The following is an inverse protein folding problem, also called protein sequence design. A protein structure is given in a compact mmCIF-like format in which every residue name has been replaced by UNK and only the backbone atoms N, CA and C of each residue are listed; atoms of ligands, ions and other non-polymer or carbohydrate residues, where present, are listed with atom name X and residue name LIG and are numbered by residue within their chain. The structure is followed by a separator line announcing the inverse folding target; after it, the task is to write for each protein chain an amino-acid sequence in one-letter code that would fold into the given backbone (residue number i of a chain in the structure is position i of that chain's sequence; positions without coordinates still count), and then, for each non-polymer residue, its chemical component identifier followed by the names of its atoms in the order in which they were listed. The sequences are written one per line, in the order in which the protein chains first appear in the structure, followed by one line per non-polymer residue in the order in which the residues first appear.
data_IF_654717545484
#
_entry.id   IF_654717545484
#
_cell.length_a   1.000
_cell.length_b   1.000
_cell.length_c   1.000
_cell.angle_alpha   90.00
_cell.angle_beta   90.00
_cell.angle_gamma   90.00
#
_symmetry.space_group_name_H-M   'P 1'
#
loop_
_entity.id
_entity.type
_entity.pdbx_description
1 polymer ?
#
# COMPACT_ATOMS: atom_id res chain seq x y z
N UNK A 1 4.83 5.54 11.14
CA UNK A 1 5.42 6.79 11.21
C UNK A 1 5.32 7.89 12.16
N UNK A 2 5.69 8.36 13.51
CA UNK A 2 5.46 9.30 14.26
C UNK A 2 5.82 10.99 13.49
N UNK A 3 4.65 11.54 13.44
CA UNK A 3 4.18 12.44 13.05
C UNK A 3 5.69 13.83 13.84
N UNK A 4 6.55 14.06 12.70
CA UNK A 4 7.44 15.19 13.95
C UNK A 4 6.98 16.42 14.15
N UNK A 5 7.06 16.13 15.84
CA UNK A 5 6.56 17.53 16.32
C UNK A 5 6.34 18.99 16.12
N UNK A 6 7.37 18.92 15.37
CA UNK A 6 7.88 20.45 14.66
C UNK A 6 7.07 20.64 13.30
N UNK A 7 6.43 19.75 12.91
CA UNK A 7 5.53 20.25 11.77
C UNK A 7 3.90 20.39 12.62
N UNK A 8 3.87 19.40 13.70
CA UNK A 8 2.53 19.63 14.09
C UNK A 8 2.09 21.02 14.93
N UNK A 9 3.22 21.40 15.51
CA UNK A 9 3.38 22.74 15.82
C UNK A 9 3.19 23.58 15.37
N UNK A 10 3.72 23.68 13.96
CA UNK A 10 4.03 25.14 13.06
C UNK A 10 2.60 24.90 12.40
N UNK A 11 1.31 24.08 12.48
CA UNK A 11 0.41 23.78 11.95
C UNK A 11 -0.95 23.89 13.21
N UNK A 12 -0.64 23.64 14.54
CA UNK A 12 -1.47 24.57 15.54
C UNK A 12 -0.80 25.75 15.72
N UNK A 13 0.06 26.45 15.33
CA UNK A 13 0.42 28.00 15.48
C UNK A 13 -0.37 28.61 14.52
N UNK A 14 -0.59 28.37 13.25
CA UNK A 14 -1.35 28.76 12.03
C UNK A 14 -2.74 28.59 12.12
N UNK A 15 -3.43 27.27 12.81
CA UNK A 15 -4.88 27.22 13.06
C UNK A 15 -5.11 27.75 14.53
N UNK A 16 -4.12 28.28 15.03
CA UNK A 16 -4.86 28.67 16.64
C UNK A 16 -3.99 30.53 16.10
N UNK A 17 -3.27 30.56 15.29
CA UNK A 17 -3.02 32.36 14.90
C UNK A 17 -4.42 32.65 14.26
N UNK A 18 -5.26 31.85 12.92
CA UNK A 18 -6.78 32.16 12.36
C UNK A 18 -7.70 32.10 13.83
N UNK A 19 -7.70 31.25 14.64
CA UNK A 19 -8.71 31.49 16.16
C UNK A 19 -7.81 32.67 16.96
N UNK A 20 -7.12 32.80 17.41
CA UNK A 20 -6.93 34.11 17.51
C UNK A 20 -7.11 35.01 17.06
N UNK A 21 -6.78 35.10 15.48
CA UNK A 21 -7.13 36.64 14.50
C UNK A 21 -8.70 36.60 14.49
N UNK A 22 -9.71 35.53 14.52
CA UNK A 22 -11.11 35.50 15.00
C UNK A 22 -11.44 36.15 16.67
N UNK A 23 -10.74 35.49 17.52
CA UNK A 23 -11.03 36.41 18.62
C UNK A 23 -10.73 37.64 18.79
N UNK A 24 -9.55 38.27 18.43
CA UNK A 24 -8.96 39.65 18.51
C UNK A 24 -9.95 40.43 17.35
N UNK A 25 -10.28 39.64 16.08
CA UNK A 25 -11.49 40.30 15.69
C UNK A 25 -12.72 40.62 16.26
N UNK A 26 -13.36 40.18 16.97
CA UNK A 26 -14.66 40.52 18.04
C UNK A 26 -14.35 41.53 18.67
N UNK A 27 -13.00 41.71 19.46
CA UNK A 27 -12.42 42.54 20.31
C UNK A 27 -12.14 43.65 19.63
N UNK A 28 -11.89 44.19 18.83
CA UNK A 28 -10.75 45.51 17.95
C UNK A 28 -12.29 46.44 17.15
N UNK A 29 -13.02 45.41 17.11
CA UNK A 29 -13.97 46.32 16.26
C UNK A 29 -15.32 47.06 17.09
N UNK A 30 -14.29 47.40 18.42
CA UNK A 30 -15.30 48.10 19.01
C UNK A 30 -15.45 49.86 19.30
N UNK A 31 -13.94 50.29 18.49
CA UNK A 31 -13.87 51.29 18.52
C UNK A 31 -13.16 51.92 17.77
N UNK A 32 -14.08 52.75 16.47
CA UNK A 32 -13.43 53.04 15.20
C UNK A 32 -14.92 54.25 14.90
N UNK A 33 -15.54 54.84 15.23
CA UNK A 33 -16.25 55.78 14.65
C UNK A 33 -15.68 56.86 13.71
N UNK A 34 -15.06 56.25 12.24
CA UNK A 34 -14.39 56.57 11.16
C UNK A 34 -15.58 56.52 10.32
N UNK A 35 -16.12 58.17 9.52
CA UNK A 35 -16.99 58.51 8.45
C UNK A 35 -16.33 58.00 7.16
N UNK A 36 -16.17 56.68 6.97
CA UNK A 36 -15.94 56.22 5.79
C UNK A 36 -16.76 56.05 4.71
N UNK A 37 -16.90 56.98 3.22
CA UNK A 37 -18.10 56.35 2.14
C UNK A 37 -17.33 55.03 1.93
N UNK A 38 -18.97 54.51 2.04
CA UNK A 38 -19.48 53.00 1.57
C UNK A 38 -19.16 53.00 0.29
N UNK A 39 -18.48 52.03 -0.53
CA UNK A 39 -18.60 51.62 -2.16
C UNK A 39 -19.01 51.45 -2.87
N UNK A 40 -20.44 51.56 -2.58
CA UNK A 40 -22.03 52.01 -3.40
C UNK A 40 -21.52 53.33 -4.06
N UNK A 41 -21.16 54.37 -3.14
CA UNK A 41 -20.67 55.72 -3.83
C UNK A 41 -19.91 55.85 -4.51
N UNK A 42 -19.01 54.48 -4.97
CA UNK A 42 -17.91 54.52 -6.27
C UNK A 42 -18.60 54.28 -7.08
N UNK A 43 -20.05 53.15 -7.38
CA UNK A 43 -20.19 52.77 -8.10
C UNK A 43 -21.44 53.77 -8.66
N UNK A 44 -21.23 54.89 -8.32
CA UNK A 44 -22.37 55.63 -8.77
C UNK A 44 -23.82 55.72 -8.34
N UNK A 45 -24.01 54.39 -7.04
CA UNK A 45 -25.39 53.75 -6.51
C UNK A 45 -26.22 53.52 -7.98
N UNK A 46 -25.31 52.66 -9.33
CA UNK A 46 -25.60 52.00 -10.37
C UNK A 46 -26.08 50.29 -9.79
N UNK A 47 -27.66 50.18 -10.27
CA UNK A 47 -28.03 48.87 -9.81
C UNK A 47 -27.56 47.88 -10.36
N UNK A 48 -27.06 48.09 -11.72
CA UNK A 48 -26.54 46.72 -12.21
C UNK A 48 -25.52 46.16 -11.90
N UNK A 49 -24.88 47.31 -12.04
CA UNK A 49 -23.21 47.07 -11.72
C UNK A 49 -22.87 46.29 -10.54
N UNK A 50 -23.66 46.96 -9.29
CA UNK A 50 -23.65 46.44 -7.87
C UNK A 50 -24.39 45.22 -7.93
N UNK A 51 -25.57 44.76 -8.15
CA UNK A 51 -25.85 43.78 -8.75
C UNK A 51 -24.93 42.47 -9.33
N UNK A 52 -24.11 42.63 -10.17
CA UNK A 52 -23.57 42.14 -10.98
C UNK A 52 -22.04 41.69 -9.68
N UNK A 53 -21.36 42.78 -9.21
CA UNK A 53 -20.52 42.69 -8.03
C UNK A 53 -20.89 41.60 -6.80
N UNK A 54 -21.97 42.00 -6.35
CA UNK A 54 -22.24 41.42 -5.07
C UNK A 54 -22.47 40.24 -5.24
N UNK A 55 -23.50 39.71 -6.66
CA UNK A 55 -23.88 38.16 -6.90
C UNK A 55 -22.88 37.63 -7.09
N UNK A 56 -22.10 38.15 -7.69
CA UNK A 56 -20.21 37.30 -8.04
C UNK A 56 -19.75 36.84 -7.25
N UNK A 57 -19.25 37.93 -6.34
CA UNK A 57 -18.95 37.79 -5.16
C UNK A 57 -19.50 36.43 -3.98
N UNK A 58 -20.76 36.66 -3.62
CA UNK A 58 -22.08 36.00 -3.08
C UNK A 58 -21.92 34.14 -3.65
N UNK A 59 -21.42 33.88 -5.04
CA UNK A 59 -21.64 32.87 -5.78
C UNK A 59 -20.11 32.31 -5.26
N UNK A 60 -19.25 33.08 -5.33
CA UNK A 60 -17.79 32.84 -5.24
C UNK A 60 -17.17 32.71 -3.68
N UNK A 61 -18.20 33.03 -3.06
CA UNK A 61 -17.76 32.78 -1.72
C UNK A 61 -18.52 31.51 -1.19
N UNK A 62 -20.13 30.94 -1.84
CA UNK A 62 -20.52 29.89 -1.81
C UNK A 62 -19.59 28.83 -1.96
N UNK A 63 -19.13 29.25 -3.49
CA UNK A 63 -18.75 27.91 -3.94
C UNK A 63 -17.19 27.48 -3.16
N UNK A 64 -16.89 28.09 -2.59
CA UNK A 64 -15.26 27.93 -1.91
C UNK A 64 -15.50 27.32 -0.61
N UNK A 65 -16.99 27.79 -0.06
CA UNK A 65 -17.82 26.80 0.88
C UNK A 65 -18.03 25.49 0.78
N UNK A 66 -18.32 25.56 -0.28
CA UNK A 66 -18.87 24.03 -0.78
C UNK A 66 -17.68 23.43 -1.16
N UNK A 67 -16.28 23.88 -2.15
CA UNK A 67 -15.49 23.07 -2.22
C UNK A 67 -14.31 22.53 -0.78
N UNK A 68 -14.76 23.76 0.42
CA UNK A 68 -14.30 23.50 1.54
C UNK A 68 -14.79 21.86 2.47
N UNK A 69 -16.17 21.99 2.33
CA UNK A 69 -16.78 20.99 2.97
C UNK A 69 -16.93 19.86 2.45
N UNK A 70 -16.58 19.69 0.87
CA UNK A 70 -16.09 18.52 0.67
C UNK A 70 -14.64 17.93 0.73
N UNK A 71 -13.97 18.77 0.59
CA UNK A 71 -12.52 18.16 0.98
C UNK A 71 -12.86 17.67 2.46
N UNK A 72 -12.81 18.54 3.65
CA UNK A 72 -13.29 18.16 5.19
C UNK A 72 -14.03 16.55 4.68
N UNK A 73 -15.11 16.66 4.45
CA UNK A 73 -15.55 15.29 4.26
C UNK A 73 -15.02 13.99 3.90
N UNK A 74 -14.24 14.31 2.67
CA UNK A 74 -13.34 13.50 1.82
C UNK A 74 -12.03 12.81 3.03
N UNK A 75 -11.44 14.16 3.63
CA UNK A 75 -10.73 13.78 4.77
C UNK A 75 -11.03 13.06 6.00
N UNK A 76 -12.05 13.17 5.97
CA UNK A 76 -13.04 12.48 7.27
C UNK A 76 -13.16 10.92 7.02
N UNK A 77 -13.67 10.60 5.69
CA UNK A 77 -13.90 9.48 5.10
C UNK A 77 -12.87 8.51 5.18
N UNK A 78 -11.72 9.50 4.13
CA UNK A 78 -10.64 8.71 3.77
C UNK A 78 -9.35 8.74 5.42
N UNK A 79 -9.37 9.10 6.25
CA UNK A 79 -8.88 9.25 7.43
C UNK A 79 -7.46 8.34 7.88
N UNK A 80 -7.83 6.93 7.45
CA UNK A 80 -6.64 5.80 7.68
C UNK A 80 -5.65 5.98 6.48
N UNK A 81 -6.36 6.08 5.41
CA UNK A 81 -5.62 5.98 4.14
C UNK A 81 -4.62 6.93 3.42
N UNK A 82 -4.90 8.09 3.91
CA UNK A 82 -3.96 9.20 3.63
C UNK A 82 -3.36 9.58 4.05
N UNK A 83 -1.69 9.40 3.96
CA UNK A 83 -0.46 10.03 5.11
C UNK A 83 -0.78 11.32 5.53
N UNK A 84 -1.30 12.07 4.32
CA UNK A 84 -1.09 14.06 4.88
C UNK A 84 -2.66 14.63 5.24
N UNK A 85 -3.55 14.05 5.78
CA UNK A 85 -4.97 14.34 6.34
C UNK A 85 -4.84 15.92 6.74
N UNK A 86 -3.89 16.23 7.70
CA UNK A 86 -3.72 17.11 8.20
C UNK A 86 -3.79 18.29 7.18
N UNK A 87 -2.48 18.12 6.26
CA UNK A 87 -2.47 19.11 4.87
C UNK A 87 -3.61 19.64 4.49
N UNK A 88 -4.25 18.20 4.32
CA UNK A 88 -5.69 19.05 3.24
C UNK A 88 -6.55 19.92 4.23
N UNK A 89 -6.38 19.21 5.37
CA UNK A 89 -7.22 20.23 6.27
C UNK A 89 -6.87 21.73 6.64
N UNK A 90 -5.62 22.04 6.56
CA UNK A 90 -4.73 23.13 6.34
C UNK A 90 -5.31 24.04 5.01
N UNK A 91 -5.69 23.04 3.69
CA UNK A 91 -5.70 23.56 2.70
C UNK A 91 -7.27 24.46 2.68
N UNK A 92 -8.18 23.34 3.40
CA UNK A 92 -9.64 23.67 3.25
C UNK A 92 -10.51 24.73 4.07
N UNK A 93 -8.97 24.86 5.37
CA UNK A 93 -8.86 26.20 6.26
C UNK A 93 -8.58 27.34 5.00
N UNK A 94 -7.58 27.25 4.53
CA UNK A 94 -7.11 28.54 3.89
C UNK A 94 -8.43 29.04 2.62
N UNK A 95 -8.76 28.05 2.13
CA UNK A 95 -9.87 28.24 1.06
C UNK A 95 -11.51 28.95 1.92
N UNK A 96 -11.56 28.41 2.74
CA UNK A 96 -12.54 28.84 3.76
C UNK A 96 -12.43 30.03 4.11
N UNK A 97 -10.82 31.09 4.60
CA UNK A 97 -10.82 31.90 4.88
C UNK A 97 -10.54 32.98 3.58
N UNK A 98 -10.40 32.25 2.13
CA UNK A 98 -10.90 33.40 1.13
C UNK A 98 -11.92 33.57 1.12
N UNK A 99 -12.77 32.68 1.13
CA UNK A 99 -14.26 32.85 0.67
C UNK A 99 -14.80 33.90 1.73
N UNK A 100 -14.10 33.84 3.07
CA UNK A 100 -14.76 34.90 4.19
C UNK A 100 -14.50 36.17 2.98
N UNK A 101 -13.17 36.96 2.80
CA UNK A 101 -13.28 38.09 1.88
C UNK A 101 -14.77 38.13 0.56
N UNK A 102 -14.85 37.68 -0.04
CA UNK A 102 -15.94 37.56 -0.75
C UNK A 102 -17.44 37.94 -0.09
N UNK A 103 -17.72 37.35 1.41
CA UNK A 103 -18.68 37.33 2.17
C UNK A 103 -18.80 38.97 2.90
N UNK A 104 -17.35 39.37 2.77
CA UNK A 104 -17.03 40.65 3.73
C UNK A 104 -17.42 42.03 2.12
N UNK A 105 -17.14 41.51 1.13
CA UNK A 105 -16.90 42.34 -0.07
C UNK A 105 -18.51 42.87 -0.26
N UNK A 106 -19.34 41.37 -0.16
CA UNK A 106 -21.20 41.35 -0.42
C UNK A 106 -21.19 42.67 0.67
N UNK A 107 -20.95 42.19 1.55
CA UNK A 107 -21.42 42.97 3.30
C UNK A 107 -20.67 44.68 3.45
N UNK A 108 -20.04 45.01 2.64
CA UNK A 108 -19.59 46.31 2.59
C UNK A 108 -19.81 46.97 1.70
N UNK A 109 -20.65 46.39 0.98
CA UNK A 109 -21.24 46.97 -0.44
C UNK A 109 -23.16 47.17 -0.35
N UNK A 110 -23.71 46.12 0.82
CA UNK A 110 -24.53 46.63 1.35
C UNK A 110 -25.09 47.20 2.99
N UNK A 111 -24.29 47.07 3.76
CA UNK A 111 -24.17 47.80 4.90
C UNK A 111 -23.73 49.63 4.99
N UNK A 112 -24.35 50.06 5.70
CA UNK A 112 -24.22 51.85 5.99
C UNK A 112 -23.20 51.78 7.00
N UNK A 113 -22.21 51.09 7.66
CA UNK A 113 -20.84 51.03 8.52
C UNK A 113 -20.22 50.21 7.66
N UNK A 114 -19.50 50.74 7.01
CA UNK A 114 -18.40 50.18 6.40
C UNK A 114 -17.08 49.76 7.22
N UNK A 115 -16.98 48.77 8.03
CA UNK A 115 -15.54 48.50 8.61
C UNK A 115 -14.29 48.30 7.85
N UNK A 116 -13.91 49.03 7.16
CA UNK A 116 -12.41 48.78 6.45
C UNK A 116 -11.59 47.99 7.05
N UNK A 117 -11.26 48.33 8.26
CA UNK A 117 -10.14 47.70 9.04
C UNK A 117 -10.50 46.12 9.03
N UNK A 118 -11.76 45.49 8.86
CA UNK A 118 -12.23 44.24 8.87
C UNK A 118 -11.48 43.69 8.15
N UNK A 119 -11.86 44.20 6.66
CA UNK A 119 -11.58 43.88 5.81
C UNK A 119 -9.74 43.89 4.91
N UNK A 120 -9.27 44.52 5.72
CA UNK A 120 -7.77 44.78 5.53
C UNK A 120 -7.45 43.91 6.49
N UNK A 121 -7.47 43.17 7.55
CA UNK A 121 -7.03 42.25 8.38
C UNK A 121 -7.75 40.93 7.93
N UNK A 122 -8.44 40.95 7.37
CA UNK A 122 -8.99 39.58 6.53
C UNK A 122 -8.09 39.35 5.11
N UNK A 123 -8.37 40.41 4.30
CA UNK A 123 -7.01 40.09 3.72
C UNK A 123 -5.35 40.01 3.52
N UNK A 124 -5.34 40.69 5.25
CA UNK A 124 -3.76 40.04 5.33
C UNK A 124 -3.36 38.42 5.64
N UNK A 125 -4.10 37.99 6.60
CA UNK A 125 -4.44 37.15 7.22
C UNK A 125 -4.45 35.69 5.93
N UNK A 126 -5.10 36.22 4.92
CA UNK A 126 -5.37 35.46 3.48
C UNK A 126 -4.13 35.38 2.89
N UNK A 127 -3.42 36.79 2.56
CA UNK A 127 -1.86 36.84 2.34
C UNK A 127 -1.12 35.98 2.91
N UNK A 128 -0.98 35.95 3.94
CA UNK A 128 -0.02 35.00 4.79
C UNK A 128 -0.41 33.80 4.86
N UNK A 129 -1.35 33.42 4.91
CA UNK A 129 -1.47 31.80 4.58
C UNK A 129 -1.41 31.18 2.94
N UNK A 130 -1.85 32.29 2.24
CA UNK A 130 -1.44 31.83 0.52
C UNK A 130 0.43 31.95 0.90
N UNK A 131 1.29 32.67 0.95
CA UNK A 131 2.33 32.80 1.14
C UNK A 131 3.39 31.12 1.69
N UNK A 132 2.46 31.10 3.18
CA UNK A 132 2.93 30.38 3.48
C UNK A 132 2.70 28.90 2.77
N UNK A 133 1.71 29.14 2.35
CA UNK A 133 1.14 27.49 1.75
C UNK A 133 2.22 27.18 0.53
N UNK A 134 2.22 28.33 -0.29
CA UNK A 134 3.02 28.44 -1.65
C UNK A 134 4.70 27.79 -1.18
N UNK A 135 5.28 28.29 0.51
CA UNK A 135 6.54 27.72 0.54
C UNK A 135 6.79 26.52 1.00
N UNK A 136 5.70 25.69 1.61
CA UNK A 136 5.79 24.42 2.25
C UNK A 136 5.17 23.43 1.19
N UNK A 137 4.78 23.78 -0.06
CA UNK A 137 3.96 22.57 -0.68
C UNK A 137 5.41 22.35 -2.17
N UNK A 138 6.21 23.00 -2.14
CA UNK A 138 7.09 22.93 -3.68
C UNK A 138 8.04 21.44 -2.34
N UNK A 139 8.68 21.56 -1.27
CA UNK A 139 9.43 20.88 -0.59
C UNK A 139 8.86 18.82 -0.11
N UNK A 140 7.33 19.30 -0.40
CA UNK A 140 6.55 18.26 -0.12
C UNK A 140 6.22 17.29 -1.41
N UNK A 141 6.51 17.77 -2.27
CA UNK A 141 6.20 17.01 -3.39
C UNK A 141 7.34 15.76 -3.58
N UNK A 142 8.75 15.83 -3.19
CA UNK A 142 9.76 14.79 -3.16
C UNK A 142 9.57 14.09 -1.90
N UNK A 143 8.85 14.50 -1.49
CA UNK A 143 8.31 13.46 -0.40
C UNK A 143 7.16 12.63 -0.50
N UNK A 144 6.13 12.84 -0.77
CA UNK A 144 5.03 11.95 -2.35
C UNK A 144 5.84 11.43 -2.97
N UNK A 145 6.61 11.70 -3.70
CA UNK A 145 7.31 10.73 -4.73
C UNK A 145 7.78 9.56 -4.16
N UNK A 146 9.23 10.06 -2.83
CA UNK A 146 9.47 9.01 -2.40
C UNK A 146 8.93 7.70 -1.75
N UNK A 147 7.29 8.18 -1.36
CA UNK A 147 6.96 7.29 -0.52
C UNK A 147 5.78 6.19 -1.35
N UNK A 148 5.53 6.91 -2.53
CA UNK A 148 5.18 5.90 -3.92
C UNK A 148 6.14 5.15 -4.30
N UNK A 149 7.63 5.53 -4.59
CA UNK A 149 8.47 4.67 -5.07
C UNK A 149 8.80 2.93 -3.87
N UNK A 150 8.71 3.90 -2.35
CA UNK A 150 8.92 2.59 -1.44
C UNK A 150 7.94 1.98 -1.90
N UNK A 151 6.67 1.79 -2.13
CA UNK A 151 5.38 0.84 -2.00
C UNK A 151 5.49 0.63 -3.66
N UNK A 152 6.08 0.82 -4.47
CA UNK A 152 6.38 0.52 -5.55
C UNK A 152 7.20 -0.75 -5.41
N UNK A 153 8.68 -0.26 -4.86
CA UNK A 153 9.37 -1.62 -4.72
C UNK A 153 8.64 -2.09 -4.04
N UNK A 154 8.24 -2.14 -2.57
CA UNK A 154 7.69 -3.48 -1.85
C UNK A 154 6.53 -4.21 -2.89
N UNK A 155 6.03 -3.96 -3.28
CA UNK A 155 4.98 -4.60 -4.61
C UNK A 155 5.66 -5.41 -5.44
N UNK A 156 7.01 -4.78 -6.05
CA UNK A 156 7.76 -5.47 -6.61
C UNK A 156 8.49 -6.31 -6.30
N UNK A 157 9.12 -6.34 -5.39
CA UNK A 157 9.66 -7.03 -4.61
C UNK A 157 8.78 -8.70 -4.05
N UNK A 158 7.64 -8.31 -3.68
CA UNK A 158 6.63 -8.81 -2.87
C UNK A 158 6.46 -9.83 -4.00
N UNK A 159 5.87 -9.63 -5.49
CA UNK A 159 5.90 -9.72 -7.12
C UNK A 159 7.29 -11.02 -7.38
N UNK A 160 8.14 -10.92 -7.24
CA UNK A 160 9.30 -12.09 -7.59
C UNK A 160 9.91 -13.25 -6.03
N UNK A 161 9.09 -12.46 -4.83
CA UNK A 161 9.13 -13.57 -3.70
C UNK A 161 8.01 -14.53 -4.20
N UNK A 162 7.11 -14.39 -4.73
CA UNK A 162 5.97 -15.16 -5.13
C UNK A 162 6.09 -16.01 -6.18
N UNK A 163 6.57 -15.65 -7.07
CA UNK A 163 7.27 -16.51 -8.13
C UNK A 163 8.50 -17.31 -7.78
N UNK A 164 9.30 -16.41 -7.15
CA UNK A 164 10.50 -17.43 -6.71
C UNK A 164 9.92 -18.74 -5.85
N UNK A 165 8.87 -18.62 -4.90
CA UNK A 165 8.14 -19.26 -4.45
C UNK A 165 7.35 -20.35 -5.23
N UNK A 166 6.67 -20.01 -5.96
CA UNK A 166 6.07 -21.12 -7.22
C UNK A 166 7.17 -21.90 -7.41
N UNK A 167 8.07 -21.18 -8.61
CA UNK A 167 9.38 -21.96 -9.14
C UNK A 167 9.79 -23.21 -8.22
N UNK A 168 9.99 -22.66 -6.79
CA UNK A 168 10.69 -23.43 -5.98
C UNK A 168 9.92 -24.82 -5.60
N UNK A 169 8.52 -24.32 -5.35
CA UNK A 169 7.74 -25.86 -4.92
C UNK A 169 7.32 -26.20 -6.31
N UNK A 170 7.48 -26.17 -7.59
CA UNK A 170 7.53 -26.87 -9.02
C UNK A 170 8.37 -27.60 -8.99
N UNK A 171 9.76 -27.18 -8.91
CA UNK A 171 10.68 -27.69 -8.37
C UNK A 171 11.09 -29.01 -7.47
N UNK A 172 10.33 -28.74 -6.24
CA UNK A 172 10.40 -29.54 -5.36
C UNK A 172 9.27 -30.86 -5.26
N UNK A 173 8.38 -30.33 -6.04
CA UNK A 173 7.46 -31.10 -6.86
C UNK A 173 7.88 -32.21 -7.91
N UNK A 174 8.72 -31.54 -8.50
CA UNK A 174 9.87 -32.43 -9.60
C UNK A 174 10.59 -33.57 -8.72
N UNK A 175 10.90 -32.84 -8.02
CA UNK A 175 11.85 -34.02 -7.58
C UNK A 175 11.41 -34.87 -6.71
N UNK A 176 10.57 -34.72 -5.80
CA UNK A 176 9.45 -35.60 -5.17
C UNK A 176 9.01 -36.38 -5.86
N UNK A 177 8.52 -36.60 -6.79
CA UNK A 177 8.02 -37.54 -7.88
C UNK A 177 9.22 -37.97 -8.69
N UNK A 178 10.19 -37.54 -9.12
CA UNK A 178 11.23 -38.43 -8.91
C UNK A 178 11.86 -39.53 -8.60
N UNK A 179 11.64 -39.00 -7.52
CA UNK A 179 12.08 -39.90 -5.92
C UNK A 179 11.20 -40.77 -6.06
N UNK A 180 9.99 -40.47 -5.56
CA UNK A 180 8.64 -41.61 -5.85
C UNK A 180 8.94 -42.86 -6.95
N UNK A 181 9.10 -42.41 -7.94
CA UNK A 181 9.41 -43.14 -9.41
C UNK A 181 10.66 -44.03 -9.46
N UNK A 182 11.68 -43.35 -8.78
CA UNK A 182 12.72 -44.19 -8.71
C UNK A 182 12.76 -45.01 -7.57
N UNK A 183 11.86 -44.93 -6.28
CA UNK A 183 11.19 -45.80 -5.40
C UNK A 183 10.71 -47.34 -6.32
N UNK A 184 9.42 -46.98 -6.83
CA UNK A 184 8.64 -47.74 -7.46
C UNK A 184 9.39 -48.43 -8.52
N UNK A 185 10.42 -47.70 -9.62
CA UNK A 185 10.87 -48.30 -10.57
C UNK A 185 11.64 -49.75 -9.66
N UNK A 186 12.84 -49.46 -8.66
CA UNK A 186 13.39 -50.41 -8.21
C UNK A 186 13.00 -51.86 -7.19
N UNK A 187 11.32 -51.11 -6.50
CA UNK A 187 10.92 -52.47 -6.02
C UNK A 187 9.65 -53.22 -6.93
N UNK A 188 9.82 -52.50 -8.40
CA UNK A 188 8.90 -53.76 -9.46
C UNK A 188 10.53 -54.13 -9.92
N UNK A 189 11.52 -54.00 -9.99
CA UNK A 189 12.15 -54.75 -10.86
C UNK A 189 13.19 -55.52 -10.10
N UNK A 190 12.91 -55.17 -8.52
CA UNK A 190 13.27 -56.33 -7.77
C UNK A 190 12.40 -57.32 -7.28
N UNK A 191 11.18 -57.07 -7.51
CA UNK A 191 10.06 -58.14 -7.89
C UNK A 191 9.95 -58.96 -8.89
N UNK A 192 10.35 -58.38 -9.56
CA UNK A 192 10.12 -59.01 -11.23
C UNK A 192 11.15 -59.67 -11.47
N UNK A 193 12.36 -59.84 -10.95
CA UNK A 193 13.78 -60.53 -10.43
C UNK A 193 13.66 -61.36 -9.55
N UNK A 194 12.88 -61.25 -8.16
CA UNK A 194 12.54 -62.43 -7.52
C UNK A 194 12.15 -63.66 -7.74
N UNK A 195 11.27 -63.21 -8.05
CA UNK A 195 10.39 -64.36 -8.75
C UNK A 195 10.99 -65.51 -9.48
N UNK A 196 11.53 -65.32 -11.05
CA UNK A 196 12.56 -66.23 -11.90
C UNK A 196 13.37 -66.57 -11.04
N UNK A 197 14.53 -66.33 -10.05
CA UNK A 197 15.39 -66.64 -9.39
C UNK A 197 14.41 -67.85 -8.03
N UNK A 198 13.66 -67.62 -7.35
CA UNK A 198 12.49 -68.69 -6.67
C UNK A 198 12.59 -69.93 -7.80
N UNK A 199 11.83 -69.16 -9.11
CA UNK A 199 11.91 -70.61 -10.12
C UNK A 199 13.15 -71.42 -10.23
N UNK A 200 14.26 -70.71 -10.05
CA UNK A 200 15.54 -71.34 -10.61
C UNK A 200 15.82 -72.03 -9.20
N UNK A 201 16.06 -71.53 -7.79
CA UNK A 201 15.98 -72.60 -6.88
C UNK A 201 15.46 -73.74 -6.67
N UNK A 202 14.69 -73.88 -7.04
CA UNK A 202 13.47 -74.63 -6.73
C UNK A 202 13.90 -75.86 -7.09
N UNK A 203 14.02 -75.90 -8.45
CA UNK A 203 14.62 -77.22 -9.52
C UNK A 203 15.87 -77.57 -8.83
N UNK A 204 16.75 -76.67 -8.51
CA UNK A 204 17.98 -77.00 -8.36
C UNK A 204 18.59 -77.34 -6.96
N UNK A 205 17.62 -77.37 -5.75
CA UNK A 205 17.79 -78.03 -4.35
C UNK A 205 16.98 -78.95 -4.36
N UNK A 206 15.83 -79.35 -5.53
CA UNK A 206 15.53 -80.68 -5.43
C UNK A 206 16.74 -81.82 -6.34
N UNK A 207 17.41 -81.35 -7.05
CA UNK A 207 18.45 -81.87 -8.23
C UNK A 207 19.94 -82.26 -7.08
N UNK A 208 19.63 -81.23 -5.89
CA UNK A 208 20.83 -81.65 -5.56
C UNK A 208 20.57 -82.87 -3.86
N UNK A 209 19.20 -82.94 -3.92
CA UNK A 209 18.88 -83.99 -2.93
C UNK A 209 18.59 -85.49 -3.39
N UNK A 210 18.29 -85.48 -4.95
CA UNK A 210 18.55 -86.82 -5.51
C UNK A 210 19.95 -87.34 -5.62
N UNK A 211 20.84 -86.81 -4.53
CA UNK A 211 21.90 -87.74 -4.65
C UNK A 211 22.86 -87.61 -6.02
N UNK A 212 22.56 -86.64 -7.24
CA UNK A 212 23.75 -86.94 -8.33
C UNK A 212 25.32 -87.56 -8.57
N UNK A 213 25.89 -88.07 -9.44
CA UNK A 213 27.01 -88.00 -9.50
C UNK A 213 27.82 -86.70 -9.23
N UNK A 214 29.35 -87.00 -8.68
CA UNK A 214 30.08 -86.32 -8.05
C UNK A 214 30.76 -84.99 -8.99
N UNK A 215 30.48 -85.43 -10.48
CA UNK A 215 30.08 -84.12 -11.08
C UNK A 215 29.38 -82.91 -11.64
N UNK A 216 28.22 -83.53 -11.71
CA UNK A 216 26.98 -83.13 -12.14
C UNK A 216 26.45 -82.19 -10.46
N UNK A 217 26.67 -82.70 -9.68
CA UNK A 217 26.76 -82.12 -8.32
C UNK A 217 27.56 -80.67 -8.51
N UNK A 218 28.71 -80.65 -8.54
CA UNK A 218 29.46 -79.64 -8.46
C UNK A 218 28.56 -78.61 -9.35
N UNK A 219 28.31 -78.93 -10.39
CA UNK A 219 27.63 -77.51 -11.20
C UNK A 219 26.90 -77.68 -11.14
N UNK A 220 25.87 -77.99 -10.06
CA UNK A 220 24.81 -77.51 -9.53
C UNK A 220 24.57 -76.87 -8.15
N UNK A 221 26.04 -77.11 -7.48
CA UNK A 221 26.52 -76.14 -6.20
C UNK A 221 26.51 -74.94 -6.88
N UNK A 222 27.31 -74.66 -8.19
CA UNK A 222 28.16 -73.20 -8.33
C UNK A 222 26.56 -72.93 -8.97
N UNK A 223 26.06 -73.51 -9.86
CA UNK A 223 24.73 -72.53 -10.39
C UNK A 223 23.85 -71.89 -8.90
N UNK A 224 23.54 -73.00 -8.20
CA UNK A 224 22.73 -72.48 -6.74
C UNK A 224 23.67 -71.29 -6.16
N UNK A 225 25.26 -71.38 -5.95
CA UNK A 225 25.87 -70.35 -5.37
C UNK A 225 25.50 -69.10 -5.75
N UNK A 226 25.94 -69.30 -7.55
CA UNK A 226 25.44 -67.38 -8.31
C UNK A 226 23.93 -67.21 -8.11
N UNK A 227 23.16 -68.23 -8.17
CA UNK A 227 21.73 -67.57 -7.73
C UNK A 227 21.63 -66.85 -6.32
N UNK A 228 22.20 -67.75 -5.56
CA UNK A 228 21.86 -66.88 -3.81
C UNK A 228 22.76 -65.85 -4.24
N UNK A 229 23.72 -65.63 -4.76
CA UNK A 229 24.42 -63.97 -4.84
C UNK A 229 23.45 -63.36 -5.73
N UNK A 230 23.02 -63.35 -6.69
CA UNK A 230 22.18 -62.66 -7.22
C UNK A 230 21.00 -61.99 -6.57
N UNK A 231 20.44 -62.75 -5.88
CA UNK A 231 19.19 -62.43 -4.92
C UNK A 231 19.60 -62.05 -3.95
N UNK A 232 20.80 -61.92 -3.57
CA UNK A 232 21.34 -61.04 -2.27
C UNK A 232 21.37 -59.72 -2.59
N UNK A 233 22.28 -60.18 -4.03
CA UNK A 233 22.47 -58.41 -4.67
C UNK A 233 20.94 -57.64 -5.22
N UNK A 234 19.98 -58.67 -5.40
CA UNK A 234 18.77 -57.81 -5.71
C UNK A 234 17.77 -57.21 -4.09
N UNK A 235 18.42 -57.86 -3.40
CA UNK A 235 17.59 -57.24 -2.10
C UNK A 235 18.29 -56.10 -1.41
N UNK A 236 19.74 -55.94 -2.16
CA UNK A 236 20.22 -54.83 -1.33
C UNK A 236 20.78 -53.99 -1.84
N UNK A 237 20.03 -54.19 -3.27
CA UNK A 237 20.08 -52.61 -3.84
C UNK A 237 18.74 -51.87 -3.21
N UNK A 238 17.32 -52.99 -3.36
CA UNK A 238 16.04 -52.37 -2.61
C UNK A 238 16.14 -51.63 -1.42
N UNK A 239 17.12 -52.34 -0.45
CA UNK A 239 17.49 -51.43 0.80
C UNK A 239 18.06 -50.59 0.56
N UNK A 240 18.95 -50.08 -0.30
CA UNK A 240 19.24 -48.76 -0.88
C UNK A 240 18.77 -47.93 -1.37
N UNK A 241 17.26 -48.38 -2.15
CA UNK A 241 16.85 -47.60 -2.80
C UNK A 241 15.82 -46.63 -2.23
N UNK A 242 15.72 -47.60 -0.36
CA UNK A 242 14.59 -47.01 -0.06
C UNK A 242 15.32 -45.85 1.14
N UNK A 243 16.38 -45.64 1.30
CA UNK A 243 17.06 -44.42 1.94
C UNK A 243 17.61 -43.19 1.38
#
# INVERSE_FOLDING_TARGET
MPMNRSLLHYVILIAGSALLATGIFLSLGKDGGDFFMPHAHCYLFNRELMMLHGGSDFLIGLAYVAISATLVWLVYRARRELPFHWMMLAFATFIVACGATHFMEVWTLNALDPRYWLSGWVKLITAIASVTTALVLPPLVPRILSLMESARLSAEHREKLERAYVELNELYSKVKQMDQMKTSFFANVSHELRTPLALIFSPVDRMLQSKPDPATRRELIVVRRNALLLYKHVNDLLDVSKL
#
